data_IF_292207333692
#
_entry.id   IF_292207333692
#
_cell.length_a   1.000
_cell.length_b   1.000
_cell.length_c   1.000
_cell.angle_alpha   90.00
_cell.angle_beta   90.00
_cell.angle_gamma   90.00
#
_symmetry.space_group_name_H-M   'P 1'
#
loop_
_entity.id
_entity.type
_entity.pdbx_description
1 polymer ?
#
# COMPACT_ATOMS: atom_id res chain seq x y z
N UNK A 1 1.93 -14.96 -14.40
CA UNK A 1 1.94 -15.97 -13.86
C UNK A 1 3.02 -16.67 -13.28
N UNK A 2 3.96 -17.10 -14.17
CA UNK A 2 5.15 -18.07 -13.69
C UNK A 2 5.38 -17.51 -12.48
N UNK A 3 5.71 -16.05 -11.86
CA UNK A 3 6.03 -15.57 -11.16
C UNK A 3 5.51 -15.91 -9.66
N UNK A 4 3.86 -16.02 -9.99
CA UNK A 4 3.43 -16.16 -8.80
C UNK A 4 3.28 -17.64 -8.34
N UNK A 5 3.21 -18.39 -9.64
CA UNK A 5 3.37 -19.77 -9.41
C UNK A 5 4.75 -20.22 -8.54
N UNK A 6 5.79 -19.88 -8.85
CA UNK A 6 7.11 -20.01 -8.58
C UNK A 6 6.79 -19.80 -7.19
N UNK A 7 6.30 -18.70 -6.80
CA UNK A 7 6.65 -18.37 -5.31
C UNK A 7 5.98 -19.07 -4.45
N UNK A 8 4.69 -19.53 -5.26
CA UNK A 8 3.60 -20.72 -4.36
C UNK A 8 4.36 -22.08 -3.72
N UNK A 9 5.25 -22.54 -4.81
CA UNK A 9 5.84 -23.77 -5.22
C UNK A 9 6.89 -23.52 -3.97
N UNK A 10 7.85 -22.42 -3.79
CA UNK A 10 8.85 -22.00 -3.06
C UNK A 10 8.16 -21.78 -1.58
N UNK A 11 6.84 -21.64 -1.42
CA UNK A 11 5.89 -21.80 0.08
C UNK A 11 6.02 -20.26 0.34
N UNK A 12 6.25 -19.17 -0.33
CA UNK A 12 5.48 -17.79 -0.02
C UNK A 12 3.48 -18.07 0.55
N UNK A 13 3.58 -17.38 1.32
CA UNK A 13 2.14 -17.11 1.42
C UNK A 13 1.43 -15.66 0.82
N UNK A 14 2.08 -14.78 0.90
CA UNK A 14 1.81 -13.23 0.88
C UNK A 14 3.07 -13.05 -0.46
N UNK A 15 2.66 -11.81 -1.27
CA UNK A 15 3.46 -11.06 -2.39
C UNK A 15 2.81 -9.98 -1.94
N UNK A 16 3.62 -8.98 -1.62
CA UNK A 16 3.86 -7.59 -1.36
C UNK A 16 3.25 -7.32 -3.01
N UNK A 17 2.69 -6.25 -3.23
CA UNK A 17 2.55 -5.51 -5.15
C UNK A 17 2.12 -4.33 -4.89
N UNK A 18 2.20 -3.37 -5.99
CA UNK A 18 2.20 -1.89 -5.76
C UNK A 18 1.24 -1.63 -7.28
N UNK A 19 -0.44 -0.84 -7.10
CA UNK A 19 -1.05 -0.13 -8.05
C UNK A 19 0.01 0.86 -8.46
N UNK A 20 0.33 2.22 -7.63
CA UNK A 20 1.00 3.11 -8.22
C UNK A 20 2.15 3.22 -7.97
N UNK A 21 3.05 2.67 -8.86
CA UNK A 21 4.73 2.28 -8.33
C UNK A 21 5.42 3.48 -8.21
N UNK A 22 6.28 3.38 -7.63
CA UNK A 22 6.90 4.40 -6.92
C UNK A 22 8.12 4.60 -8.22
N UNK A 23 8.72 6.16 -8.14
CA UNK A 23 9.66 6.87 -9.22
C UNK A 23 8.18 7.10 -10.49
N UNK A 24 8.43 7.14 -11.74
CA UNK A 24 7.51 7.21 -12.84
C UNK A 24 6.03 6.26 -12.83
N UNK A 25 6.14 6.13 -11.97
CA UNK A 25 5.00 4.90 -11.81
C UNK A 25 3.78 5.61 -12.85
N UNK A 26 3.35 6.59 -12.71
CA UNK A 26 2.08 6.91 -12.56
C UNK A 26 1.97 7.62 -14.20
N UNK A 27 3.23 7.66 -15.00
CA UNK A 27 3.52 7.67 -16.75
C UNK A 27 4.37 6.49 -17.04
N UNK A 28 4.64 5.58 -16.52
CA UNK A 28 5.51 3.97 -17.21
C UNK A 28 3.94 3.18 -17.45
N UNK A 29 3.71 2.73 -18.73
CA UNK A 29 2.60 2.07 -18.61
C UNK A 29 2.85 0.72 -18.60
N UNK A 30 1.71 0.19 -18.28
CA UNK A 30 1.90 -1.57 -18.10
C UNK A 30 1.89 -2.17 -18.81
N UNK A 31 2.20 -3.60 -19.37
CA UNK A 31 2.79 -4.62 -20.72
C UNK A 31 1.55 -4.16 -21.76
N UNK A 32 0.42 -3.86 -21.97
CA UNK A 32 -0.40 -3.52 -22.69
C UNK A 32 -0.41 -2.17 -23.19
N UNK A 33 0.20 -1.57 -22.86
CA UNK A 33 0.44 0.33 -22.97
C UNK A 33 -0.59 1.24 -22.14
N UNK A 34 -1.42 0.55 -21.16
CA UNK A 34 -2.29 1.70 -19.89
C UNK A 34 -1.42 2.19 -18.97
N UNK A 35 -1.61 3.61 -18.94
CA UNK A 35 -1.22 4.44 -17.63
C UNK A 35 -2.32 4.29 -16.47
N UNK A 36 -2.06 3.95 -15.42
CA UNK A 36 -2.74 4.18 -14.03
C UNK A 36 -4.04 4.83 -13.79
N UNK A 37 -3.89 6.12 -13.94
CA UNK A 37 -4.30 7.43 -13.87
C UNK A 37 -4.82 7.69 -14.82
N UNK A 38 -5.83 8.64 -15.31
CA UNK A 38 -6.56 9.29 -16.55
C UNK A 38 -5.43 11.11 -16.11
N UNK A 39 -5.30 11.75 -16.23
CA UNK A 39 -4.69 13.21 -16.05
C UNK A 39 -3.69 13.32 -14.82
N UNK A 40 -3.10 12.31 -14.53
CA UNK A 40 -2.72 11.91 -12.91
C UNK A 40 -3.89 12.26 -11.57
N UNK A 41 -5.20 12.06 -12.31
CA UNK A 41 -6.42 12.22 -11.35
C UNK A 41 -6.16 10.93 -10.50
N UNK A 42 -6.06 10.56 -8.84
CA UNK A 42 -6.52 9.49 -8.10
C UNK A 42 -8.14 9.30 -8.19
N UNK A 43 -9.32 10.08 -8.87
CA UNK A 43 -10.36 10.15 -8.58
C UNK A 43 -10.52 9.44 -10.11
N UNK A 44 -10.05 9.37 -11.16
CA UNK A 44 -9.99 9.04 -12.25
C UNK A 44 -9.20 7.79 -12.81
N UNK A 45 -9.51 6.32 -11.72
CA UNK A 45 -8.23 5.17 -12.43
C UNK A 45 -8.83 4.50 -14.05
N UNK A 46 -7.86 4.15 -14.12
CA UNK A 46 -8.06 3.98 -15.98
C UNK A 46 -8.16 2.60 -15.48
N UNK A 47 -9.72 2.11 -16.13
CA UNK A 47 -10.54 0.73 -16.27
C UNK A 47 -9.07 -0.11 -17.02
N UNK A 48 -8.59 -0.01 -18.06
CA UNK A 48 -8.07 -1.41 -18.50
C UNK A 48 -6.50 -1.42 -18.04
N UNK A 49 -5.87 -0.13 -17.09
CA UNK A 49 -4.70 -1.11 -16.23
C UNK A 49 -5.12 -1.44 -14.84
N UNK A 50 -6.40 -1.21 -14.41
CA UNK A 50 -7.09 -2.06 -13.96
C UNK A 50 -7.76 -3.22 -13.82
N UNK A 51 -7.82 -3.72 -15.11
CA UNK A 51 -8.03 -5.22 -15.44
C UNK A 51 -6.89 -6.12 -15.57
N UNK A 52 -5.64 -5.55 -15.45
CA UNK A 52 -4.30 -6.25 -15.39
C UNK A 52 -4.14 -6.32 -13.65
N UNK A 53 -4.42 -5.29 -13.29
CA UNK A 53 -4.16 -5.82 -11.88
C UNK A 53 -4.95 -6.06 -11.12
N UNK A 54 -6.19 -7.09 -11.56
CA UNK A 54 -7.40 -7.36 -11.55
C UNK A 54 -6.81 -9.01 -11.45
N UNK A 55 -6.58 -8.80 -12.77
CA UNK A 55 -5.53 -10.81 -13.58
C UNK A 55 -4.26 -10.89 -12.50
N UNK A 56 -3.85 -9.70 -11.70
CA UNK A 56 -2.55 -10.46 -10.90
C UNK A 56 -3.47 -10.80 -9.47
N UNK A 57 -4.40 -10.27 -9.08
CA UNK A 57 -5.27 -10.51 -7.55
C UNK A 57 -5.89 -11.79 -7.73
N UNK A 58 -5.90 -12.22 -9.35
CA UNK A 58 -7.19 -12.84 -9.10
C UNK A 58 -6.15 -14.66 -9.47
N UNK A 59 -5.12 -14.11 -9.78
CA UNK A 59 -4.24 -15.65 -10.56
C UNK A 59 -3.75 -15.82 -8.87
N UNK A 60 -3.03 -14.79 -8.11
CA UNK A 60 -2.49 -14.89 -7.18
C UNK A 60 -3.64 -15.58 -6.15
N UNK A 61 -4.71 -15.73 -6.19
CA UNK A 61 -5.95 -16.29 -5.68
C UNK A 61 -5.78 -18.01 -5.71
N UNK A 62 -5.87 -17.93 -7.32
CA UNK A 62 -5.38 -19.27 -7.36
C UNK A 62 -4.40 -19.98 -6.89
N UNK A 63 -3.48 -19.15 -6.92
CA UNK A 63 -1.99 -20.13 -6.13
C UNK A 63 -2.31 -20.14 -4.71
N UNK A 64 -3.09 -19.83 -4.13
CA UNK A 64 -3.39 -19.23 -2.79
C UNK A 64 -2.48 -18.12 -2.07
N UNK A 65 -2.36 -17.54 -2.82
CA UNK A 65 -1.25 -16.15 -2.33
C UNK A 65 -2.00 -15.31 -1.58
N UNK A 66 -1.84 -14.64 -0.72
CA UNK A 66 -2.11 -13.07 -0.56
C UNK A 66 -1.50 -12.32 -0.69
N UNK A 67 -2.28 -11.10 -1.30
CA UNK A 67 -1.87 -9.91 -1.83
C UNK A 67 -1.67 -8.87 -0.81
N UNK A 68 -0.46 -8.46 -0.29
CA UNK A 68 -0.12 -7.41 0.57
C UNK A 68 0.18 -6.10 -1.04
N UNK A 69 -1.26 -5.55 -0.78
CA UNK A 69 -1.11 -4.59 -1.97
C UNK A 69 -1.29 -3.09 -1.25
N UNK A 70 -0.53 -2.65 -1.81
CA UNK A 70 -0.47 -0.92 -1.61
C UNK A 70 -0.97 -0.17 -2.69
N UNK A 71 -1.98 0.73 -2.55
CA UNK A 71 -2.88 1.56 -3.53
C UNK A 71 -2.01 2.42 -3.83
N UNK A 72 -1.09 2.94 -3.20
CA UNK A 72 0.38 4.00 -3.77
C UNK A 72 1.56 3.64 -3.21
N UNK A 73 2.36 3.86 -4.01
CA UNK A 73 3.95 4.27 -3.05
C UNK A 73 3.49 5.49 -2.69
N UNK A 74 4.43 5.83 -1.65
CA UNK A 74 4.70 6.77 -0.86
C UNK A 74 4.85 8.54 -1.04
N UNK A 75 5.71 8.41 -2.84
CA UNK A 75 6.73 9.15 -3.34
C UNK A 75 5.53 10.33 -4.19
N UNK A 76 3.75 9.41 -4.39
CA UNK A 76 2.55 10.12 -4.53
C UNK A 76 2.17 11.49 -3.83
N UNK A 77 2.83 10.78 -2.40
CA UNK A 77 2.11 11.57 -1.18
C UNK A 77 3.25 12.65 -1.09
N UNK A 78 4.33 12.52 -1.11
CA UNK A 78 5.66 13.39 -0.77
C UNK A 78 6.96 12.68 -1.54
N UNK A 79 7.39 13.12 -2.59
CA UNK A 79 8.02 12.37 -3.40
C UNK A 79 9.75 12.00 -2.98
N UNK A 80 10.17 13.37 -1.70
CA UNK A 80 11.54 13.13 -1.39
C UNK A 80 12.14 13.60 -2.11
N UNK A 81 14.02 13.42 -1.83
CA UNK A 81 15.03 13.24 -2.61
C UNK A 81 14.91 12.49 -3.87
N UNK A 82 14.77 11.35 -3.21
CA UNK A 82 14.98 10.15 -4.39
C UNK A 82 13.38 9.90 -5.32
N UNK A 83 12.08 10.26 -4.88
CA UNK A 83 11.50 9.97 -5.24
C UNK A 83 10.92 10.89 -6.46
N UNK A 84 10.13 10.24 -7.89
CA UNK A 84 9.62 11.24 -8.91
C UNK A 84 8.53 12.18 -9.04
N UNK A 85 7.39 11.61 -7.92
CA UNK A 85 5.95 11.82 -7.90
C UNK A 85 5.44 11.35 -9.06
N UNK A 86 4.34 12.35 -9.82
CA UNK A 86 3.98 13.63 -9.23
C UNK A 86 3.33 13.42 -7.51
N UNK A 87 3.25 14.45 -6.83
CA UNK A 87 2.38 14.30 -5.58
C UNK A 87 1.10 14.47 -6.19
N UNK A 88 0.35 13.76 -5.67
CA UNK A 88 -1.00 13.71 -6.46
C UNK A 88 -2.36 13.91 -5.27
N UNK A 89 -2.32 13.17 -4.14
CA UNK A 89 -2.26 12.59 -3.30
C UNK A 89 -3.27 14.01 -2.38
N UNK A 90 -4.14 14.35 -1.98
CA UNK A 90 -4.47 14.96 -1.14
C UNK A 90 -5.65 14.26 -0.33
N UNK A 91 -5.72 14.97 1.26
CA UNK A 91 -7.06 14.11 1.99
C UNK A 91 -8.05 14.17 1.44
N UNK A 92 -9.20 14.43 0.57
CA UNK A 92 -9.63 14.55 -0.29
C UNK A 92 -10.15 13.48 -1.52
N UNK A 93 -9.48 13.60 -1.92
CA UNK A 93 -8.97 12.66 -3.07
C UNK A 93 -8.47 11.05 -3.31
N UNK A 94 -7.70 10.97 -2.08
CA UNK A 94 -7.63 9.66 -1.12
C UNK A 94 -8.33 9.31 -0.90
N UNK A 95 -9.31 9.63 0.16
CA UNK A 95 -10.71 9.00 0.57
C UNK A 95 -11.40 8.45 -0.69
N UNK A 96 -11.66 9.18 -1.39
CA UNK A 96 -12.14 8.63 -2.92
C UNK A 96 -11.67 7.26 -3.66
N UNK A 97 -10.27 7.70 -4.43
CA UNK A 97 -9.01 6.09 -4.58
C UNK A 97 -9.57 5.24 -3.72
N UNK A 98 -9.62 5.42 -2.31
CA UNK A 98 -9.34 4.40 -1.14
C UNK A 98 -10.83 3.66 -1.42
N UNK A 99 -11.83 3.95 -1.65
CA UNK A 99 -13.25 3.52 -1.58
C UNK A 99 -13.26 3.28 -2.92
N UNK A 100 -13.00 3.54 -4.11
CA UNK A 100 -13.21 3.30 -4.97
C UNK A 100 -12.61 1.71 -5.28
N UNK A 101 -11.16 1.67 -4.94
CA UNK A 101 -10.62 0.34 -4.47
C UNK A 101 -11.24 -0.68 -4.33
N UNK A 102 -11.86 -0.63 -2.92
CA UNK A 102 -12.24 -1.12 -1.85
C UNK A 102 -13.27 -2.14 -2.70
N UNK A 103 -14.21 -0.85 -3.02
CA UNK A 103 -15.39 -1.27 -4.01
C UNK A 103 -15.32 -2.05 -4.92
N UNK A 104 -14.22 -2.20 -5.86
CA UNK A 104 -13.75 -3.03 -7.07
C UNK A 104 -13.32 -4.03 -6.33
N UNK A 105 -12.45 -4.10 -5.09
CA UNK A 105 -12.00 -5.52 -4.58
C UNK A 105 -12.73 -6.24 -3.44
N UNK A 106 -13.69 -5.64 -2.93
CA UNK A 106 -15.01 -6.25 -2.10
C UNK A 106 -15.27 -7.78 -2.15
N UNK A 107 -15.36 -8.16 -3.49
CA UNK A 107 -15.43 -9.93 -3.15
C UNK A 107 -14.06 -10.43 -3.26
N UNK A 108 -12.97 -10.25 -3.25
CA UNK A 108 -11.22 -10.51 -3.15
C UNK A 108 -11.22 -10.66 -1.76
N UNK A 109 -11.05 -12.19 -1.06
CA UNK A 109 -10.44 -12.04 0.19
C UNK A 109 -9.08 -12.30 0.27
N UNK A 110 -8.49 -12.33 -0.77
CA UNK A 110 -6.80 -12.23 -0.66
C UNK A 110 -5.99 -11.27 -0.69
N UNK A 111 -6.72 -10.12 0.12
CA UNK A 111 -5.83 -8.96 -0.13
C UNK A 111 -5.81 -8.45 1.66
N UNK A 112 -4.82 -8.19 1.90
CA UNK A 112 -4.24 -7.34 2.88
C UNK A 112 -3.91 -5.45 2.54
N UNK A 113 -4.20 -4.88 2.79
CA UNK A 113 -3.93 -3.47 2.49
C UNK A 113 -3.07 -2.65 3.40
N UNK A 114 -1.71 -2.42 2.09
CA UNK A 114 -0.37 -1.75 2.53
C UNK A 114 -0.59 -0.46 2.10
N UNK A 115 -1.26 0.42 3.30
CA UNK A 115 -0.84 1.94 2.88
C UNK A 115 0.75 2.17 3.23
N UNK A 116 1.20 3.45 2.56
CA UNK A 116 1.89 4.23 2.62
C UNK A 116 3.34 3.95 1.52
N UNK A 117 4.82 3.23 1.52
CA UNK A 117 5.47 3.22 0.78
C UNK A 117 6.98 3.57 1.06
N UNK A 118 8.00 3.64 1.69
CA UNK A 118 9.06 4.15 1.66
C UNK A 118 9.24 5.73 1.94
N UNK A 119 7.87 6.50 2.66
CA UNK A 119 8.22 7.37 3.41
C UNK A 119 7.48 7.83 4.33
N UNK A 120 8.39 8.45 5.28
CA UNK A 120 7.71 8.64 6.60
C UNK A 120 6.47 9.88 6.50
N UNK A 121 5.72 9.86 7.38
CA UNK A 121 4.54 11.12 6.86
C UNK A 121 5.45 12.40 7.62
N UNK A 122 5.15 13.59 6.90
CA UNK A 122 6.50 14.95 7.14
C UNK A 122 5.83 15.65 8.12
N UNK A 123 4.44 15.91 8.43
CA UNK A 123 3.68 16.30 9.18
C UNK A 123 2.11 15.91 9.35
N UNK A 124 0.85 16.47 9.91
CA UNK A 124 0.00 16.20 10.00
C UNK A 124 -0.94 16.25 8.75
N UNK A 125 -0.40 16.88 7.78
CA UNK A 125 -1.35 16.79 6.22
C UNK A 125 -1.01 15.31 5.91
N UNK A 126 0.47 14.66 5.45
CA UNK A 126 0.38 13.15 5.08
C UNK A 126 0.01 12.46 6.34
N UNK A 127 -0.14 12.38 7.13
CA UNK A 127 -0.79 11.46 8.26
C UNK A 127 -2.31 11.62 7.58
N UNK A 128 -3.03 12.34 7.85
CA UNK A 128 -4.31 12.96 7.06
C UNK A 128 -4.79 12.19 5.95
N UNK A 129 -3.59 12.30 5.06
CA UNK A 129 -3.79 11.93 3.40
C UNK A 129 -4.25 10.33 3.94
N UNK A 130 -3.36 9.67 4.47
CA UNK A 130 -3.12 8.35 4.88
C UNK A 130 -4.69 7.39 5.58
N UNK A 131 -5.11 8.22 6.61
CA UNK A 131 -6.11 8.09 7.48
C UNK A 131 -7.30 8.80 6.32
N UNK A 132 -7.14 9.74 5.56
CA UNK A 132 -8.33 9.33 4.85
C UNK A 132 -8.51 8.29 3.60
N UNK A 133 -7.52 7.82 2.89
CA UNK A 133 -7.26 7.00 2.12
C UNK A 133 -7.96 5.18 2.80
N UNK A 134 -6.92 5.33 4.09
CA UNK A 134 -8.11 4.24 4.96
C UNK A 134 -9.59 4.52 5.39
N UNK A 135 -10.19 5.60 5.62
CA UNK A 135 -11.08 5.52 5.53
C UNK A 135 -12.08 5.40 4.75
N UNK A 136 -11.16 5.61 3.41
CA UNK A 136 -12.46 5.44 2.29
C UNK A 136 -12.30 3.90 1.86
N UNK A 137 -11.18 2.79 2.62
CA UNK A 137 -11.29 2.08 2.28
C UNK A 137 -12.35 1.07 3.27
N UNK A 138 -12.14 1.60 4.61
CA UNK A 138 -13.31 0.92 5.83
C UNK A 138 -14.31 1.22 5.18
N UNK A 139 -15.11 2.31 4.61
CA UNK A 139 -16.11 3.06 4.58
C UNK A 139 -17.16 1.55 4.15
N UNK A 140 -16.30 0.58 2.77
CA UNK A 140 -17.20 -0.44 2.11
C UNK A 140 -16.54 -1.70 2.91
N UNK A 141 -15.21 -1.49 3.67
CA UNK A 141 -14.99 -3.09 4.16
C UNK A 141 -14.28 -2.79 5.59
N UNK A 142 -15.55 -2.29 6.54
CA UNK A 142 -15.08 -2.31 7.84
C UNK A 142 -14.27 -3.12 8.48
N UNK A 143 -14.30 -4.77 8.09
CA UNK A 143 -13.20 -5.51 8.11
C UNK A 143 -11.87 -5.77 7.57
N UNK A 144 -11.47 -5.02 6.70
CA UNK A 144 -10.24 -4.97 6.28
C UNK A 144 -8.91 -4.69 7.08
N UNK A 145 -8.26 -5.73 6.54
CA UNK A 145 -7.34 -5.45 7.47
C UNK A 145 -6.04 -4.75 6.84
N UNK A 146 -5.63 -3.42 7.52
CA UNK A 146 -4.61 -2.47 6.92
C UNK A 146 -3.63 -1.96 7.54
N UNK A 147 -2.63 -1.76 7.24
CA UNK A 147 -1.42 -1.71 7.80
C UNK A 147 -0.36 -0.62 7.41
N UNK A 148 0.93 0.09 7.39
CA UNK A 148 1.66 1.31 7.12
C UNK A 148 2.71 0.66 6.46
N UNK A 149 3.13 0.83 5.44
CA UNK A 149 4.73 0.56 5.02
C UNK A 149 5.45 1.90 5.42
N UNK A 150 6.61 2.36 6.22
CA UNK A 150 7.09 3.02 6.58
C UNK A 150 8.82 3.35 5.86
N UNK A 151 9.24 4.48 6.24
CA UNK A 151 10.58 4.49 5.50
C UNK A 151 11.43 3.53 6.63
N UNK A 152 12.71 3.05 5.82
CA UNK A 152 13.67 2.17 6.45
C UNK A 152 14.48 2.84 7.43
N UNK A 153 13.81 2.95 8.94
CA UNK A 153 14.68 3.79 10.07
C UNK A 153 14.04 2.95 11.45
N UNK A 154 14.15 3.83 12.36
CA UNK A 154 13.91 3.28 13.94
C UNK A 154 12.60 3.06 14.55
N UNK A 155 11.70 4.05 13.33
CA UNK A 155 9.83 4.21 13.69
C UNK A 155 9.35 2.83 12.53
N UNK A 156 8.64 2.88 13.19
CA UNK A 156 7.61 1.79 12.53
C UNK A 156 5.86 2.40 12.93
N UNK A 157 4.66 1.89 11.87
CA UNK A 157 3.64 2.52 11.77
C UNK A 157 2.92 2.78 13.07
N UNK A 158 3.27 2.09 13.95
CA UNK A 158 3.03 2.64 15.24
C UNK A 158 3.00 4.39 15.78
N UNK A 159 4.39 4.45 15.05
CA UNK A 159 4.41 6.16 15.39
C UNK A 159 3.35 7.40 15.29
N UNK A 160 2.77 7.03 14.00
CA UNK A 160 1.88 7.66 13.58
C UNK A 160 0.17 7.45 14.13
N UNK A 161 0.18 6.24 14.02
CA UNK A 161 -1.06 5.26 13.93
C UNK A 161 -1.57 4.57 15.15
N UNK A 162 -0.86 4.52 15.65
CA UNK A 162 -0.88 3.27 17.03
C UNK A 162 -2.63 3.25 17.42
N UNK A 163 -2.99 4.88 17.48
CA UNK A 163 -4.52 5.14 18.34
C UNK A 163 -5.10 5.08 16.95
N UNK A 164 -4.82 4.39 15.89
CA UNK A 164 -6.08 4.49 14.84
C UNK A 164 -6.62 3.68 15.01
N UNK A 165 -8.28 3.70 15.04
CA UNK A 165 -8.71 2.12 14.75
C UNK A 165 -8.87 1.40 13.50
N UNK A 166 -8.14 1.64 12.08
CA UNK A 166 -7.62 1.49 11.13
C UNK A 166 -6.97 0.11 11.02
N UNK A 167 -5.56 0.80 11.46
CA UNK A 167 -4.36 -0.14 12.08
C UNK A 167 -4.70 -1.27 12.18
N UNK A 168 -4.19 -2.46 11.64
CA UNK A 168 -4.70 -3.87 12.33
C UNK A 168 -3.71 -4.67 12.67
N UNK A 169 -2.08 -4.24 12.45
CA UNK A 169 -1.27 -4.55 12.64
C UNK A 169 -0.01 -3.61 12.68
N UNK A 170 1.02 -3.42 13.40
CA UNK A 170 2.20 -2.90 13.24
C UNK A 170 2.75 -3.53 11.96
N UNK A 171 3.92 -2.49 11.21
CA UNK A 171 5.19 -2.68 10.47
C UNK A 171 5.67 -2.13 10.51
N UNK A 172 7.07 -2.48 10.19
CA UNK A 172 8.73 -1.51 10.04
C UNK A 172 9.12 -2.26 9.01
N UNK A 173 10.02 -1.38 8.91
CA UNK A 173 11.08 -1.79 7.34
C UNK A 173 12.75 -1.84 8.24
N UNK A 174 13.44 -2.58 7.90
CA UNK A 174 14.81 -2.86 8.11
C UNK A 174 15.87 -2.45 7.38
N UNK A 175 15.49 -1.67 6.34
CA UNK A 175 16.39 -1.40 4.23
C UNK A 175 17.44 -2.55 4.21
N UNK A 176 18.51 -2.02 4.09
CA UNK A 176 19.51 -2.39 3.86
C UNK A 176 20.66 -3.30 4.24
N UNK A 177 20.58 -2.83 6.23
CA UNK A 177 21.63 -3.16 6.65
C UNK A 177 21.95 -3.97 7.28
N UNK A 178 22.80 -4.63 7.29
CA UNK A 178 23.06 -5.68 8.00
C UNK A 178 22.78 -6.09 9.60
N UNK A 179 23.14 -5.34 10.90
CA UNK A 179 22.95 -4.65 11.73
C UNK A 179 22.07 -4.42 12.70
N UNK A 180 20.69 -4.05 12.04
CA UNK A 180 19.23 -4.07 12.43
C UNK A 180 19.00 -4.64 13.54
N UNK A 181 18.83 -3.82 14.37
CA UNK A 181 18.44 -4.60 15.92
C UNK A 181 16.70 -4.61 15.48
N UNK A 182 16.30 -5.83 15.25
CA UNK A 182 15.37 -6.05 14.64
C UNK A 182 14.47 -6.75 15.86
N UNK A 183 15.03 -7.33 17.44
CA UNK A 183 14.37 -7.72 18.37
C UNK A 183 14.25 -6.54 18.96
N UNK A 184 14.71 -5.75 18.96
CA UNK A 184 14.84 -4.35 19.90
C UNK A 184 13.33 -3.41 19.28
N UNK A 185 13.19 -3.27 17.68
CA UNK A 185 11.80 -3.07 17.16
C UNK A 185 10.52 -4.19 17.39
N UNK A 186 10.71 -5.05 17.22
CA UNK A 186 9.70 -5.80 17.66
C UNK A 186 9.08 -5.71 19.04
N UNK A 187 10.18 -6.09 20.14
CA UNK A 187 9.47 -5.80 21.24
C UNK A 187 9.66 -4.17 21.66
N UNK A 188 9.78 -3.40 21.20
CA UNK A 188 9.05 -2.13 21.20
C UNK A 188 7.53 -1.83 20.51
N UNK A 189 7.52 -2.36 19.50
CA UNK A 189 6.31 -2.09 18.75
C UNK A 189 5.22 -3.16 19.47
N UNK A 190 5.51 -4.52 20.36
CA UNK A 190 4.51 -4.95 21.14
C UNK A 190 4.39 -4.28 21.80
N UNK A 191 5.21 -3.56 22.68
CA UNK A 191 4.97 -3.34 24.00
C UNK A 191 3.76 -1.66 24.26
N UNK A 192 3.96 -1.48 22.80
CA UNK A 192 3.17 -0.29 22.56
C UNK A 192 2.06 -0.95 23.19
N UNK A 193 0.68 -0.40 24.28
CA UNK A 193 -0.36 -0.21 24.33
C UNK A 193 -1.12 0.61 23.85
N UNK A 194 -2.61 -0.21 23.34
CA UNK A 194 -3.48 0.73 22.70
C UNK A 194 -4.28 1.71 23.48
#
# INVERSE_FOLDING_TARGET
>A
DQYLKRRAEQGFTVIQAVVLAEFDGLHTPNPYGDLPLLNDDPTKPNEKYFQHVDYIIDKAAEYNLVIGLLPTWGDKVWKSNWGKGPEVFTSTNAKVYGKWLAERYKNRKNIIWVLGGDRNPRNDGDVNIWRSMAAGIKETLPNAMITFHPQPNEKGSAEWFHKDEWLSFNMFQNGHCRNTPVYDKIQTAYNIQP
#
